data_IF_540263333825
#
_entry.id   IF_540263333825
#
_cell.length_a   1.000
_cell.length_b   1.000
_cell.length_c   1.000
_cell.angle_alpha   90.00
_cell.angle_beta   90.00
_cell.angle_gamma   90.00
#
_symmetry.space_group_name_H-M   'P 1'
#
loop_
_entity.id
_entity.type
_entity.pdbx_description
1 polymer ?
#
# COMPACT_ATOMS: atom_id res chain seq x y z
N UNK A 1 11.47 4.54 -16.46
CA UNK A 1 10.01 5.27 -15.81
C UNK A 1 9.81 5.40 -14.67
N UNK A 2 9.72 6.61 -13.50
CA UNK A 2 9.97 6.88 -12.03
C UNK A 2 8.31 5.91 -11.95
N UNK A 3 8.40 6.13 -10.19
CA UNK A 3 7.31 5.64 -9.38
C UNK A 3 6.32 6.71 -9.75
N UNK A 4 7.15 8.18 -9.53
CA UNK A 4 5.44 9.31 -9.84
C UNK A 4 5.08 9.66 -10.63
N UNK A 5 5.98 9.16 -12.27
CA UNK A 5 5.42 8.62 -13.33
C UNK A 5 4.17 7.43 -13.57
N UNK A 6 4.59 6.75 -12.79
CA UNK A 6 3.70 5.25 -13.00
C UNK A 6 2.16 5.89 -12.38
N UNK A 7 2.46 6.18 -10.99
CA UNK A 7 1.80 7.18 -10.13
C UNK A 7 1.38 8.43 -9.61
N UNK A 8 0.61 9.30 -11.16
CA UNK A 8 0.94 10.65 -10.73
C UNK A 8 0.52 11.28 -9.31
N UNK A 9 -0.10 10.67 -8.86
CA UNK A 9 -1.37 11.02 -7.83
C UNK A 9 -0.33 10.68 -6.07
N UNK A 10 0.82 10.35 -6.57
CA UNK A 10 1.98 10.40 -5.51
C UNK A 10 2.02 11.83 -5.56
N UNK A 11 2.43 12.95 -6.50
CA UNK A 11 2.69 14.30 -6.70
C UNK A 11 1.47 14.99 -5.90
N UNK A 12 0.34 14.56 -5.43
CA UNK A 12 -0.54 15.47 -4.79
C UNK A 12 -0.71 15.33 -3.39
N UNK A 13 0.18 14.76 -2.46
CA UNK A 13 0.79 14.85 -1.47
C UNK A 13 1.37 16.31 -1.44
N UNK A 14 0.77 17.19 -0.53
CA UNK A 14 1.83 18.42 -0.28
C UNK A 14 2.98 17.77 0.23
N UNK A 15 4.18 17.97 0.12
CA UNK A 15 5.37 16.90 -0.08
C UNK A 15 5.89 15.76 -1.10
N UNK A 16 6.24 16.49 -1.88
CA UNK A 16 7.09 16.04 -2.88
C UNK A 16 8.03 15.08 -2.63
N UNK A 17 8.50 13.89 -3.27
CA UNK A 17 9.38 12.91 -2.22
C UNK A 17 8.57 11.90 -1.47
N UNK A 18 8.90 10.90 -1.89
CA UNK A 18 7.77 9.64 -0.87
C UNK A 18 8.30 10.15 0.21
N UNK A 19 7.43 10.17 1.62
CA UNK A 19 7.67 10.89 2.69
C UNK A 19 8.55 9.38 3.61
N UNK A 20 9.45 9.02 3.23
CA UNK A 20 10.74 8.57 3.82
C UNK A 20 10.75 9.76 5.21
N UNK A 21 10.50 10.40 5.33
CA UNK A 21 10.38 11.38 6.44
C UNK A 21 8.65 11.65 6.94
N UNK A 22 8.16 10.76 7.92
CA UNK A 22 8.49 11.21 9.15
C UNK A 22 7.51 10.34 10.32
N UNK A 23 7.50 9.67 10.88
CA UNK A 23 7.43 8.90 12.00
C UNK A 23 8.67 8.76 13.31
N UNK A 24 10.11 9.07 11.99
CA UNK A 24 11.11 9.40 12.73
C UNK A 24 11.57 11.11 13.18
N UNK A 25 10.22 11.92 12.98
CA UNK A 25 10.70 12.99 13.30
C UNK A 25 9.87 12.79 15.25
N UNK A 26 11.16 11.99 15.95
CA UNK A 26 10.77 12.32 17.39
C UNK A 26 11.16 13.49 17.58
N UNK A 27 10.74 14.75 18.18
CA UNK A 27 11.25 15.82 18.40
C UNK A 27 11.43 16.90 18.22
N UNK A 28 10.08 17.23 17.60
CA UNK A 28 9.43 19.06 16.95
C UNK A 28 8.57 19.18 17.85
N UNK A 29 9.13 20.15 18.91
CA UNK A 29 8.41 20.81 19.94
C UNK A 29 7.54 21.91 19.56
N UNK A 30 6.44 22.16 19.27
CA UNK A 30 5.75 23.16 19.67
C UNK A 30 4.89 23.80 18.36
N UNK A 31 5.51 24.70 17.63
CA UNK A 31 4.68 25.47 16.37
C UNK A 31 4.57 24.50 14.86
N UNK A 32 5.59 23.37 14.99
CA UNK A 32 5.15 22.57 13.74
C UNK A 32 4.27 21.24 13.54
N UNK A 33 4.00 20.77 15.13
CA UNK A 33 2.81 20.27 15.17
C UNK A 33 1.34 20.58 15.53
N UNK A 34 1.56 22.29 15.70
CA UNK A 34 0.31 22.21 15.27
C UNK A 34 -0.20 22.75 13.71
N UNK A 35 0.85 23.64 13.50
CA UNK A 35 0.59 23.80 11.66
C UNK A 35 0.01 22.15 11.05
N UNK A 36 0.96 21.23 11.33
CA UNK A 36 1.11 19.79 10.96
C UNK A 36 -0.45 19.57 11.21
N UNK A 37 -1.33 19.20 12.39
CA UNK A 37 -2.42 19.50 12.53
C UNK A 37 -3.88 19.70 11.89
N UNK A 38 -2.95 21.14 12.14
CA UNK A 38 -4.61 21.75 11.24
C UNK A 38 -4.33 21.82 9.56
N UNK A 39 -3.17 21.48 8.90
CA UNK A 39 -2.62 20.83 7.50
C UNK A 39 -3.37 19.79 7.25
N UNK A 40 -3.15 18.26 8.15
CA UNK A 40 -4.07 16.96 8.70
C UNK A 40 -5.59 17.29 7.97
N UNK A 41 -6.10 18.21 9.33
CA UNK A 41 -7.35 18.38 9.25
C UNK A 41 -8.17 19.07 7.79
N UNK A 42 -7.22 20.00 7.25
CA UNK A 42 -7.47 20.90 6.11
C UNK A 42 -7.85 19.31 5.07
N UNK A 43 -7.04 18.70 4.86
CA UNK A 43 -6.82 17.37 4.27
C UNK A 43 -7.86 16.51 4.37
N UNK A 44 -8.52 16.21 5.71
CA UNK A 44 -9.21 15.79 6.18
C UNK A 44 -10.80 16.65 5.72
N UNK A 45 -11.15 17.67 6.18
CA UNK A 45 -12.44 18.20 5.27
C UNK A 45 -12.65 17.89 3.57
N UNK A 46 -11.07 18.02 3.12
CA UNK A 46 -11.27 18.33 1.86
C UNK A 46 -11.72 16.89 0.77
N UNK A 47 -10.94 15.84 1.65
CA UNK A 47 -11.31 14.44 1.46
C UNK A 47 -12.47 14.05 1.78
N UNK A 48 -13.10 14.50 2.89
CA UNK A 48 -14.49 14.54 3.06
C UNK A 48 -15.49 15.16 1.97
N UNK A 49 -15.63 16.13 1.75
CA UNK A 49 -16.49 17.01 0.73
C UNK A 49 -16.05 15.96 -0.78
N UNK A 50 -15.19 15.68 -1.24
CA UNK A 50 -14.71 14.93 -2.33
C UNK A 50 -15.79 13.71 -1.94
N UNK A 51 -15.73 12.81 -1.29
CA UNK A 51 -16.55 11.90 -0.50
C UNK A 51 -17.83 11.80 -0.73
N UNK A 52 -18.38 13.31 -0.20
CA UNK A 52 -19.93 13.46 -0.19
C UNK A 52 -20.34 13.54 -1.47
N UNK A 53 -19.20 13.78 -2.10
CA UNK A 53 -19.71 14.85 -3.66
C UNK A 53 -19.95 13.63 -4.62
N UNK A 54 -19.40 12.36 -4.27
CA UNK A 54 -19.54 11.22 -5.07
C UNK A 54 -20.77 10.15 -4.36
N UNK A 55 -20.63 9.73 -3.05
CA UNK A 55 -21.79 9.30 -2.43
C UNK A 55 -22.17 10.41 -1.07
N UNK A 56 -23.23 10.81 -1.66
CA UNK A 56 -23.83 11.75 -0.59
C UNK A 56 -24.30 11.12 1.06
N UNK A 57 -24.72 10.20 1.00
CA UNK A 57 -25.55 9.46 2.20
C UNK A 57 -23.99 9.09 3.07
N UNK A 58 -22.84 8.89 1.98
CA UNK A 58 -21.67 8.45 3.27
C UNK A 58 -21.62 9.25 4.54
N UNK A 59 -21.00 8.53 5.30
CA UNK A 59 -20.65 9.46 6.71
C UNK A 59 -19.10 8.69 6.88
N UNK A 60 -18.54 9.17 8.20
CA UNK A 60 -17.47 8.81 8.66
C UNK A 60 -17.47 8.36 10.04
N UNK A 61 -17.46 7.15 10.28
CA UNK A 61 -17.52 6.49 11.78
C UNK A 61 -16.20 6.85 12.30
N UNK A 62 -16.25 7.98 13.17
CA UNK A 62 -14.93 8.54 13.52
C UNK A 62 -15.20 7.49 15.12
N UNK A 63 -14.16 6.59 14.94
CA UNK A 63 -14.09 5.70 16.17
C UNK A 63 -12.58 6.34 16.75
N UNK A 64 -12.64 7.05 17.67
CA UNK A 64 -11.32 7.47 18.76
C UNK A 64 -11.77 7.80 19.99
N UNK A 65 -10.95 7.57 21.31
CA UNK A 65 -10.64 7.61 22.01
C UNK A 65 -11.12 9.24 22.53
N UNK A 66 -12.14 9.77 23.57
CA UNK A 66 -12.66 11.01 24.43
C UNK A 66 -11.94 10.82 25.52
N UNK A 67 -11.48 11.96 25.82
CA UNK A 67 -11.41 12.60 27.33
C UNK A 67 -12.29 12.32 28.12
N UNK A 68 -11.74 12.84 29.30
CA UNK A 68 -12.99 12.59 30.32
C UNK A 68 -14.46 13.18 30.32
N UNK A 69 -14.40 14.21 29.37
CA UNK A 69 -15.60 15.11 28.76
C UNK A 69 -16.44 14.61 27.94
N UNK A 70 -15.59 13.57 27.11
CA UNK A 70 -16.41 13.06 25.83
C UNK A 70 -15.88 13.77 24.77
N UNK A 71 -14.28 14.83 25.13
CA UNK A 71 -14.27 15.52 23.83
C UNK A 71 -13.41 14.21 23.22
N UNK A 72 -13.41 14.39 21.40
CA UNK A 72 -12.30 13.66 20.63
C UNK A 72 -11.09 13.88 21.10
N UNK A 73 -9.75 13.27 21.91
CA UNK A 73 -8.65 13.05 21.39
C UNK A 73 -8.00 13.56 20.22
N UNK A 74 -7.37 14.66 19.99
CA UNK A 74 -7.37 14.94 18.37
C UNK A 74 -5.41 14.44 18.67
N UNK A 75 -4.90 13.67 17.89
CA UNK A 75 -3.45 13.95 18.05
C UNK A 75 -2.82 13.62 16.65
N UNK A 76 -1.76 14.24 16.24
CA UNK A 76 -1.02 14.10 14.52
C UNK A 76 -1.39 12.72 14.03
N UNK A 77 -0.48 11.28 15.35
CA UNK A 77 -0.66 10.30 14.37
C UNK A 77 -2.21 10.07 14.16
N UNK A 78 -3.39 10.28 14.78
CA UNK A 78 -4.69 10.05 14.54
C UNK A 78 -5.38 10.64 13.71
N UNK A 79 -5.09 12.31 13.23
CA UNK A 79 -5.21 13.01 11.71
C UNK A 79 -4.47 12.26 10.65
N UNK A 80 -3.32 11.74 11.00
CA UNK A 80 -2.52 11.02 9.84
C UNK A 80 -3.15 9.85 9.28
N UNK A 81 -3.65 8.79 10.50
CA UNK A 81 -4.52 7.55 10.11
C UNK A 81 -5.88 7.91 9.11
N UNK A 82 -6.93 8.85 10.00
CA UNK A 82 -7.55 9.32 9.48
C UNK A 82 -7.74 10.06 8.33
N UNK A 83 -6.89 10.30 7.57
CA UNK A 83 -6.68 11.54 6.11
C UNK A 83 -6.34 9.78 5.60
N UNK A 84 -5.10 9.37 5.82
CA UNK A 84 -5.15 7.65 4.93
C UNK A 84 -6.53 6.76 4.61
N UNK A 85 -7.14 6.68 6.01
CA UNK A 85 -8.48 6.37 5.62
C UNK A 85 -9.56 7.17 4.71
N UNK A 86 -9.55 8.06 5.26
CA UNK A 86 -10.21 9.02 3.84
C UNK A 86 -10.19 8.82 2.36
N UNK A 87 -8.57 8.82 2.18
CA UNK A 87 -7.99 8.65 1.00
C UNK A 87 -8.53 7.79 0.33
N UNK A 88 -8.19 6.15 1.08
CA UNK A 88 -8.68 4.82 0.59
C UNK A 88 -9.84 4.70 0.30
N UNK A 89 -10.33 5.21 1.70
CA UNK A 89 -12.08 5.13 1.25
C UNK A 89 -12.77 5.71 -0.20
N UNK A 90 -12.20 6.98 -0.42
CA UNK A 90 -12.18 7.99 -1.74
C UNK A 90 -11.71 7.12 -2.79
N UNK A 91 -10.77 6.16 -3.12
CA UNK A 91 -10.30 5.36 -4.35
C UNK A 91 -11.06 4.40 -3.99
N UNK A 92 -11.37 3.51 -3.18
CA UNK A 92 -12.41 2.46 -3.09
C UNK A 92 -13.95 2.83 -4.00
N UNK A 93 -14.71 3.81 -3.39
CA UNK A 93 -15.65 4.59 -4.18
C UNK A 93 -15.65 5.18 -5.66
N UNK A 94 -14.50 5.64 -5.76
CA UNK A 94 -13.86 5.99 -7.15
C UNK A 94 -14.00 4.26 -8.14
N UNK A 95 -12.86 3.81 -7.91
CA UNK A 95 -13.48 2.38 -8.24
C UNK A 95 -14.32 1.66 -8.70
N UNK A 96 -14.94 1.54 -7.15
CA UNK A 96 -16.50 0.78 -7.34
C UNK A 96 -17.71 1.82 -8.42
N UNK A 97 -17.84 3.11 -8.26
CA UNK A 97 -18.53 3.87 -9.11
C UNK A 97 -18.02 4.17 -10.64
N UNK A 98 -16.85 4.71 -10.70
CA UNK A 98 -16.06 4.72 -11.40
C UNK A 98 -15.94 3.84 -12.44
N UNK A 99 -15.13 2.76 -11.88
CA UNK A 99 -14.63 1.66 -12.61
C UNK A 99 -12.96 2.44 -13.09
N UNK A 100 -12.54 3.18 -12.05
CA UNK A 100 -11.42 3.78 -12.21
C UNK A 100 -10.37 3.38 -11.14
N UNK A 101 -9.52 2.40 -11.45
CA UNK A 101 -8.61 1.83 -10.56
C UNK A 101 -7.04 2.19 -9.73
N UNK A 102 -6.64 3.84 -10.57
CA UNK A 102 -5.42 4.03 -10.51
C UNK A 102 -5.87 4.78 -9.05
N UNK A 103 -5.94 5.70 -8.65
CA UNK A 103 -6.15 6.07 -7.40
C UNK A 103 -6.28 4.43 -6.08
N UNK A 104 -6.89 3.90 -6.45
CA UNK A 104 -6.95 2.48 -5.35
C UNK A 104 -5.53 2.04 -5.82
N UNK A 105 -4.55 2.10 -6.97
CA UNK A 105 -3.69 1.66 -7.32
C UNK A 105 -2.65 2.46 -6.37
N UNK A 106 -3.02 3.84 -6.53
CA UNK A 106 -1.61 4.86 -5.23
C UNK A 106 -1.84 4.51 -3.96
N UNK A 107 -3.03 4.50 -3.35
CA UNK A 107 -3.56 4.05 -2.12
C UNK A 107 -3.03 2.69 -1.60
N UNK A 108 -2.97 1.71 -2.14
CA UNK A 108 -3.00 0.36 -2.36
C UNK A 108 -1.18 0.39 -1.56
N UNK A 109 -0.42 0.76 -2.78
CA UNK A 109 1.07 1.26 -2.69
C UNK A 109 1.79 1.99 -1.75
N UNK A 110 0.63 3.04 -1.02
CA UNK A 110 0.90 3.72 0.19
C UNK A 110 0.42 2.97 1.45
N UNK A 111 -0.05 2.30 1.68
CA UNK A 111 -0.77 1.34 2.64
C UNK A 111 0.19 -0.03 3.00
N UNK A 112 0.80 -0.32 1.18
CA UNK A 112 1.79 -1.75 1.40
C UNK A 112 2.97 -1.08 1.72
N UNK A 113 3.58 -0.12 1.50
CA UNK A 113 4.58 0.16 1.79
C UNK A 113 4.52 0.48 3.51
N UNK A 114 3.72 0.98 3.93
CA UNK A 114 3.88 1.16 5.35
C UNK A 114 3.52 -0.09 6.51
N UNK A 115 3.30 -0.68 5.79
CA UNK A 115 2.78 -2.21 6.70
C UNK A 115 4.03 -3.44 6.62
N UNK A 116 4.82 -2.84 5.19
CA UNK A 116 5.75 -3.30 4.87
C UNK A 116 6.88 -3.00 6.02
N UNK A 117 6.92 -1.58 6.16
CA UNK A 117 8.27 -0.61 7.01
C UNK A 117 7.94 -1.20 8.60
N UNK A 118 6.30 -1.34 9.04
CA UNK A 118 6.18 -1.64 10.33
C UNK A 118 6.23 -2.94 10.65
N UNK A 119 6.34 -4.10 9.81
CA UNK A 119 6.54 -5.67 9.96
C UNK A 119 7.73 -5.78 9.29
N UNK A 120 8.66 -5.12 9.31
CA UNK A 120 10.04 -5.43 9.29
C UNK A 120 10.63 -4.94 10.13
N UNK A 121 10.53 -3.58 11.12
CA UNK A 121 10.83 -3.39 12.71
C UNK A 121 10.37 -4.14 13.37
N UNK A 122 9.25 -4.68 13.78
CA UNK A 122 8.53 -5.60 14.23
C UNK A 122 8.97 -7.30 14.20
N UNK A 123 9.09 -7.37 13.28
CA UNK A 123 9.94 -8.79 12.32
C UNK A 123 11.89 -9.07 12.87
N UNK A 124 12.26 -7.87 13.04
CA UNK A 124 13.41 -7.59 13.74
C UNK A 124 13.36 -7.95 15.12
N UNK A 125 12.50 -7.25 15.57
CA UNK A 125 12.36 -7.25 16.87
C UNK A 125 11.94 -8.49 17.60
N UNK A 126 10.95 -9.42 16.81
CA UNK A 126 10.94 -10.67 17.15
C UNK A 126 12.16 -11.55 16.74
N UNK A 127 13.03 -11.32 15.66
CA UNK A 127 13.99 -12.37 15.39
C UNK A 127 15.36 -12.37 16.63
N UNK A 128 15.40 -10.76 16.89
CA UNK A 128 16.65 -10.34 18.31
C UNK A 128 15.65 -10.97 19.96
N UNK A 129 14.50 -11.32 19.93
CA UNK A 129 14.00 -11.64 21.26
C UNK A 129 13.78 -13.28 21.06
N UNK A 130 13.80 -13.70 19.91
CA UNK A 130 14.01 -15.10 19.63
C UNK A 130 12.62 -15.56 19.30
N UNK A 131 11.56 -14.77 19.16
CA UNK A 131 10.28 -15.07 19.09
C UNK A 131 9.65 -15.85 17.42
N UNK A 132 10.58 -15.24 16.33
CA UNK A 132 10.33 -15.35 15.00
C UNK A 132 11.49 -16.67 15.36
N UNK A 133 11.37 -17.59 14.94
CA UNK A 133 12.53 -18.59 14.66
C UNK A 133 12.58 -18.77 13.20
N UNK A 134 14.20 -18.94 13.03
CA UNK A 134 14.64 -19.47 11.10
C UNK A 134 14.08 -20.90 10.92
N UNK A 135 13.89 -20.94 9.73
CA UNK A 135 13.98 -22.41 9.35
C UNK A 135 14.85 -22.59 8.28
N UNK A 136 15.20 -21.68 7.81
CA UNK A 136 16.47 -21.36 6.45
C UNK A 136 17.76 -20.41 6.53
N UNK A 137 17.05 -19.62 6.74
CA UNK A 137 17.29 -18.40 7.68
C UNK A 137 16.84 -17.45 8.15
N UNK A 138 17.42 -16.28 8.28
CA UNK A 138 16.76 -15.36 9.29
C UNK A 138 16.14 -14.41 8.34
N UNK A 139 16.35 -14.37 7.59
CA UNK A 139 15.69 -13.55 5.99
C UNK A 139 14.88 -13.91 5.59
N UNK A 140 14.97 -15.55 5.13
CA UNK A 140 13.53 -16.38 4.94
C UNK A 140 12.36 -15.87 5.97
N UNK A 141 12.99 -15.99 7.32
CA UNK A 141 11.90 -15.74 8.57
C UNK A 141 11.44 -14.61 8.62
N UNK A 142 12.28 -13.12 7.98
CA UNK A 142 11.68 -11.87 8.30
C UNK A 142 11.06 -11.71 6.77
N UNK A 143 11.31 -12.36 5.66
CA UNK A 143 10.29 -12.20 4.91
C UNK A 143 9.34 -12.85 4.91
N UNK A 144 8.93 -14.09 5.44
CA UNK A 144 8.23 -14.55 5.80
C UNK A 144 6.73 -14.00 6.49
N UNK A 145 7.80 -13.32 7.52
CA UNK A 145 6.44 -12.48 8.73
C UNK A 145 5.54 -11.62 7.73
N UNK A 146 6.99 -10.29 7.15
CA UNK A 146 6.59 -9.17 6.56
C UNK A 146 5.30 -9.67 5.39
N UNK A 147 5.64 -10.99 4.60
CA UNK A 147 4.46 -11.08 3.62
C UNK A 147 3.10 -11.77 4.33
N UNK A 148 3.23 -12.39 5.48
CA UNK A 148 1.95 -13.06 6.23
C UNK A 148 1.37 -11.47 6.76
N UNK A 149 2.13 -10.62 7.69
CA UNK A 149 1.44 -9.49 8.08
C UNK A 149 0.83 -8.65 7.19
N UNK A 150 1.51 -8.31 6.21
CA UNK A 150 0.94 -7.25 4.53
C UNK A 150 -0.02 -7.83 4.07
N UNK A 151 0.27 -8.97 4.04
CA UNK A 151 -1.35 -9.86 3.41
C UNK A 151 -2.73 -9.76 4.10
N UNK A 152 -2.26 -10.02 5.25
CA UNK A 152 -3.38 -9.99 6.26
C UNK A 152 -3.69 -8.48 6.62
N UNK A 153 -3.70 -7.53 6.43
CA UNK A 153 -4.05 -6.32 6.70
C UNK A 153 -4.25 -6.01 5.54
N UNK A 154 -3.80 -6.03 4.68
CA UNK A 154 -4.25 -5.35 3.27
C UNK A 154 -5.49 -6.34 3.22
N UNK A 155 -6.18 -7.29 3.08
CA UNK A 155 -7.15 -8.01 2.92
C UNK A 155 -8.26 -7.58 3.85
N UNK A 156 -8.06 -7.82 5.24
CA UNK A 156 -8.81 -6.62 6.24
C UNK A 156 -8.80 -5.30 5.50
N UNK A 157 -8.22 -4.36 5.31
CA UNK A 157 -7.95 -2.91 4.79
C UNK A 157 -9.21 -3.15 3.45
N UNK A 158 -9.36 -4.02 2.58
CA UNK A 158 -10.16 -4.18 1.62
C UNK A 158 -11.71 -4.24 1.47
N UNK A 159 -11.61 -5.48 2.99
CA UNK A 159 -12.99 -5.76 3.21
C UNK A 159 -13.39 -4.81 4.18
N UNK A 160 -12.65 -3.78 5.16
CA UNK A 160 -13.17 -2.40 5.42
C UNK A 160 -13.85 -1.32 4.41
N UNK A 161 -13.10 -1.49 3.40
CA UNK A 161 -14.26 -0.41 2.18
C UNK A 161 -14.54 -1.16 1.41
N UNK A 162 -15.04 -2.44 1.41
CA UNK A 162 -16.02 -3.33 0.58
C UNK A 162 -15.09 -3.59 -0.60
N UNK A 163 -14.43 -3.76 -0.68
CA UNK A 163 -13.26 -4.05 -2.51
C UNK A 163 -13.50 -5.42 -1.49
N UNK A 164 -13.80 -6.30 -2.70
CA UNK A 164 -13.87 -8.08 -3.32
C UNK A 164 -12.13 -7.77 -4.09
N UNK A 165 -11.40 -8.63 -2.96
CA UNK A 165 -10.00 -9.16 -2.66
C UNK A 165 -9.91 -10.65 -3.07
N UNK A 166 -10.71 -11.30 -2.61
CA UNK A 166 -10.76 -13.01 -2.94
C UNK A 166 -11.48 -13.17 -4.39
N UNK A 167 -12.14 -12.89 -4.80
CA UNK A 167 -12.99 -13.13 -6.20
C UNK A 167 -12.31 -13.08 -7.38
N UNK A 168 -12.93 -13.26 -8.57
CA UNK A 168 -12.31 -13.39 -9.89
C UNK A 168 -12.13 -11.79 -10.39
N UNK A 169 -12.16 -10.75 -9.52
CA UNK A 169 -12.17 -9.11 -9.47
C UNK A 169 -10.82 -8.46 -10.19
N UNK A 170 -11.07 -7.24 -10.65
CA UNK A 170 -9.81 -6.61 -10.75
C UNK A 170 -8.77 -6.05 -9.51
N UNK A 171 -9.22 -6.18 -8.18
CA UNK A 171 -8.37 -6.10 -6.87
C UNK A 171 -8.12 -7.45 -6.82
N UNK A 172 -7.36 -8.20 -6.03
CA UNK A 172 -6.64 -9.62 -5.93
C UNK A 172 -5.43 -9.30 -4.78
N UNK A 173 -5.52 -10.17 -3.95
CA UNK A 173 -4.94 -10.28 -2.55
C UNK A 173 -4.31 -11.86 -2.62
N UNK A 174 -2.93 -12.22 -3.14
CA UNK A 174 -1.82 -13.23 -3.18
C UNK A 174 -3.17 -14.74 -3.98
N UNK A 175 -3.53 -14.52 -4.93
CA UNK A 175 -4.59 -15.15 -5.74
C UNK A 175 -3.68 -15.45 -6.65
N UNK A 176 -4.00 -16.74 -7.22
CA UNK A 176 -3.72 -17.09 -8.50
C UNK A 176 -3.66 -16.94 -9.78
N UNK A 177 -2.80 -15.92 -10.52
CA UNK A 177 -2.91 -15.25 -11.56
C UNK A 177 -2.67 -16.34 -12.41
N UNK A 178 -3.59 -16.91 -13.70
CA UNK A 178 -2.92 -17.62 -14.49
C UNK A 178 -2.17 -17.21 -15.58
N UNK A 179 -1.02 -17.98 -16.02
CA UNK A 179 -0.57 -18.03 -17.63
C UNK A 179 -1.07 -18.96 -18.25
N UNK A 180 -1.91 -18.49 -19.83
CA UNK A 180 -2.12 -19.37 -20.33
C UNK A 180 -1.42 -19.17 -21.58
N UNK A 181 -0.07 -18.47 -21.52
CA UNK A 181 0.73 -18.14 -23.14
C UNK A 181 1.54 -19.46 -23.49
N UNK A 182 1.56 -20.63 -22.80
CA UNK A 182 2.68 -21.67 -22.90
C UNK A 182 1.32 -22.80 -23.59
N UNK A 183 1.80 -23.84 -23.78
CA UNK A 183 1.16 -25.10 -24.07
C UNK A 183 0.44 -25.59 -22.80
N UNK A 184 1.20 -25.42 -21.51
CA UNK A 184 0.23 -26.21 -20.27
C UNK A 184 0.14 -24.84 -19.70
N UNK A 185 -1.09 -24.35 -18.74
CA UNK A 185 -1.26 -23.40 -18.21
C UNK A 185 -0.91 -23.33 -16.60
N UNK A 186 -0.07 -22.42 -16.60
CA UNK A 186 1.26 -22.14 -15.12
C UNK A 186 0.25 -21.16 -14.55
N UNK A 187 0.61 -20.49 -13.26
CA UNK A 187 0.41 -19.75 -12.61
C UNK A 187 1.36 -19.18 -11.82
N UNK A 188 1.12 -17.60 -11.55
CA UNK A 188 2.13 -16.61 -10.73
C UNK A 188 1.26 -16.38 -9.49
N UNK A 189 1.62 -15.86 -8.53
CA UNK A 189 0.79 -14.96 -7.33
C UNK A 189 1.46 -14.11 -7.11
N UNK A 190 1.27 -13.08 -7.79
CA UNK A 190 1.80 -11.38 -6.93
C UNK A 190 0.95 -11.08 -5.07
N UNK A 191 1.56 -10.80 -4.75
CA UNK A 191 1.11 -10.05 -2.80
C UNK A 191 -0.01 -9.56 -3.09
N UNK A 192 -0.13 -8.40 -4.52
CA UNK A 192 -1.42 -7.95 -4.46
C UNK A 192 -1.95 -7.52 -6.08
N UNK A 193 -2.63 -7.53 -6.59
CA UNK A 193 -2.76 -7.00 -7.84
C UNK A 193 -4.21 -6.05 -8.04
N UNK A 194 -4.18 -4.64 -8.63
CA UNK A 194 -4.79 -4.04 -8.64
C UNK A 194 -5.03 -3.56 -10.07
N UNK A 195 -6.10 -3.95 -10.65
CA UNK A 195 -6.50 -4.05 -12.28
C UNK A 195 -5.15 -4.02 -13.04
N UNK A 196 -4.21 -3.06 -13.49
CA UNK A 196 -2.98 -3.93 -14.83
C UNK A 196 -1.61 -3.64 -13.63
N UNK A 197 -1.53 -3.41 -12.71
CA UNK A 197 -0.89 -3.51 -11.85
C UNK A 197 -0.23 -4.39 -10.60
N UNK A 198 0.83 -5.35 -10.80
CA UNK A 198 0.87 -6.16 -9.82
C UNK A 198 1.99 -5.71 -8.84
N UNK A 199 1.67 -6.14 -7.47
CA UNK A 199 2.41 -5.40 -6.17
C UNK A 199 3.22 -6.55 -5.66
N UNK A 200 4.59 -6.26 -5.16
CA UNK A 200 4.99 -7.79 -5.20
C UNK A 200 6.38 -7.02 -3.52
N UNK A 201 6.27 -7.66 -2.86
CA UNK A 201 6.82 -7.55 -1.08
C UNK A 201 7.96 -8.28 -1.53
N UNK A 202 9.23 -7.88 -0.74
CA UNK A 202 10.02 -8.16 -1.15
C UNK A 202 11.68 -7.59 0.11
N UNK A 203 12.54 -8.37 0.31
CA UNK A 203 14.13 -7.96 1.25
C UNK A 203 14.78 -7.73 -0.04
N UNK A 204 14.34 -8.53 -1.44
CA UNK A 204 15.70 -8.84 -2.35
C UNK A 204 15.40 -8.08 -3.41
N UNK A 205 16.18 -7.27 -4.06
CA UNK A 205 16.28 -6.29 -5.50
C UNK A 205 15.41 -7.55 -6.56
N UNK A 206 14.60 -6.61 -7.34
CA UNK A 206 14.66 -7.64 -8.54
C UNK A 206 14.16 -6.62 -9.36
N UNK A 207 14.48 -7.60 -10.92
CA UNK A 207 14.58 -7.03 -12.20
C UNK A 207 13.74 -7.36 -13.34
N UNK A 208 13.97 -6.96 -14.60
CA UNK A 208 13.41 -7.86 -15.56
C UNK A 208 14.00 -9.47 -15.93
N UNK A 209 15.19 -9.14 -15.34
CA UNK A 209 15.76 -10.25 -15.50
C UNK A 209 15.32 -11.12 -13.84
N UNK A 210 14.14 -11.41 -13.41
CA UNK A 210 13.93 -11.86 -12.08
C UNK A 210 13.00 -12.98 -12.58
N UNK A 211 13.62 -14.33 -12.93
CA UNK A 211 11.86 -15.16 -12.64
C UNK A 211 10.81 -15.01 -12.90
N UNK A 212 10.29 -14.42 -11.47
CA UNK A 212 8.84 -14.20 -10.77
C UNK A 212 8.69 -12.95 -11.44
N UNK A 213 9.13 -11.92 -12.10
CA UNK A 213 8.88 -10.83 -12.60
C UNK A 213 8.52 -10.72 -14.01
N UNK A 214 9.33 -11.49 -14.78
CA UNK A 214 9.21 -12.13 -16.43
C UNK A 214 7.59 -13.00 -16.31
N UNK A 215 7.66 -14.13 -15.29
CA UNK A 215 6.68 -14.88 -14.92
C UNK A 215 5.48 -13.77 -14.52
N UNK A 216 4.87 -12.47 -14.34
CA UNK A 216 4.26 -11.95 -13.86
C UNK A 216 3.27 -11.17 -15.11
N UNK A 217 4.58 -10.72 -15.95
CA UNK A 217 4.24 -10.14 -17.12
C UNK A 217 3.79 -11.55 -18.45
N UNK A 218 3.83 -12.65 -17.84
CA UNK A 218 3.31 -13.40 -18.94
C UNK A 218 1.49 -13.77 -18.35
N UNK A 219 1.41 -13.44 -17.13
CA UNK A 219 -0.26 -13.75 -16.79
C UNK A 219 -1.27 -13.00 -17.64
N UNK A 220 -2.02 -13.80 -17.61
CA UNK A 220 -2.98 -13.98 -18.53
C UNK A 220 -3.84 -12.39 -18.31
N UNK A 221 -4.15 -11.75 -16.66
CA UNK A 221 -4.68 -10.10 -16.23
C UNK A 221 -3.28 -9.10 -17.14
N UNK A 222 -2.22 -9.85 -17.97
CA UNK A 222 -1.53 -8.71 -18.40
C UNK A 222 -1.22 -7.39 -17.64
N UNK A 223 0.10 -7.25 -16.64
CA UNK A 223 0.14 -6.25 -15.94
C UNK A 223 1.14 -5.38 -16.65
N UNK A 224 0.56 -3.89 -17.30
CA UNK A 224 1.49 -2.82 -17.59
C UNK A 224 2.69 -2.84 -16.90
N UNK A 225 2.90 -2.90 -15.35
CA UNK A 225 3.76 -3.09 -14.70
C UNK A 225 3.75 -3.93 -13.46
N UNK A 226 4.88 -4.19 -12.60
CA UNK A 226 5.08 -4.54 -11.34
C UNK A 226 5.48 -3.54 -10.74
N UNK A 227 5.17 -3.51 -9.29
CA UNK A 227 5.57 -2.42 -8.32
C UNK A 227 6.43 -3.28 -7.65
N UNK A 228 7.79 -3.08 -7.01
CA UNK A 228 8.31 -3.83 -6.20
C UNK A 228 8.48 -2.40 -4.80
N UNK A 229 8.20 -3.58 -3.67
CA UNK A 229 7.91 -2.82 -2.44
C UNK A 229 9.05 -3.47 -1.65
N UNK A 230 10.16 -2.79 -1.03
CA UNK A 230 10.77 -2.96 -0.16
C UNK A 230 10.82 -2.26 1.47
N UNK A 231 11.41 -3.07 2.51
CA UNK A 231 11.40 -1.95 3.32
C UNK A 231 12.21 -0.49 3.48
N UNK A 232 12.08 0.39 3.95
CA UNK A 232 12.30 1.46 3.32
C UNK A 232 13.81 1.91 4.51
N UNK A 233 14.11 0.98 5.59
CA UNK A 233 15.16 0.33 6.28
C UNK A 233 16.24 0.22 5.41
N UNK A 234 16.11 -0.36 4.15
CA UNK A 234 16.77 -1.00 3.16
C UNK A 234 17.78 -0.24 2.77
N UNK A 235 17.44 1.32 2.78
CA UNK A 235 18.06 2.48 2.07
C UNK A 235 17.76 2.49 0.83
N UNK A 236 18.56 3.58 -0.14
CA UNK A 236 17.38 4.68 -0.94
C UNK A 236 17.04 3.49 -2.15
N UNK A 237 16.23 3.29 -2.73
CA UNK A 237 15.31 2.29 -4.15
C UNK A 237 14.81 1.95 -3.41
N UNK A 238 14.05 1.75 -2.27
CA UNK A 238 13.71 0.53 -1.49
C UNK A 238 12.12 0.43 -2.21
N UNK A 239 11.02 1.27 -3.01
CA UNK A 239 10.06 0.85 -3.31
C UNK A 239 10.34 1.32 -4.84
N UNK A 240 10.09 0.92 -6.19
CA UNK A 240 10.53 0.98 -7.45
C UNK A 240 9.66 0.08 -8.66
N UNK A 241 9.08 0.82 -9.79
CA UNK A 241 8.85 0.43 -10.72
C UNK A 241 9.60 -0.45 -11.80
N UNK A 242 8.59 -1.77 -12.01
CA UNK A 242 9.57 -2.16 -13.32
C UNK A 242 8.07 -1.82 -14.47
N UNK A 243 8.54 -2.02 -15.48
CA UNK A 243 7.51 -1.58 -16.49
C UNK A 243 7.35 -3.16 -17.43
N UNK A 244 6.27 -2.96 -17.87
CA UNK A 244 6.22 -4.22 -18.80
C UNK A 244 7.20 -3.70 -20.23
N UNK A 245 8.13 -4.80 -21.23
CA UNK A 245 8.98 -3.97 -21.83
C UNK A 245 7.85 -3.91 -23.31
N UNK A 246 8.24 -3.04 -23.81
CA UNK A 246 7.17 -2.94 -25.10
C UNK A 246 8.03 -4.21 -25.81
N UNK A 247 7.07 -4.93 -27.07
CA UNK A 247 7.65 -5.46 -27.91
C UNK A 247 8.84 -5.24 -28.76
N UNK A 248 9.62 -5.52 -29.04
CA UNK A 248 10.77 -5.38 -29.97
C UNK A 248 9.71 -5.48 -31.72
N UNK A 249 9.56 -3.94 -31.98
CA UNK A 249 9.15 -4.09 -33.64
C UNK A 249 10.10 -5.04 -34.78
#
# INVERSE_FOLDING_TARGET
MTLEQSFPGLRTSPGGTILAVADNLFDFTGPADRSMMEFLQDQSKRVTTQIKALEPKWHYDEIGPTDAFGTPIITQQGLAARVNDLRFQRAAIVARLQGEYRPLQVETLRFVQRRTDYAYEEGLTLLKSGRLSPRLSEQEALGNYIDRRVRQELRERYARFDIDSAGKGPVRVNRREDDSSGTDTTYRRPDARVKDVAFDVTLTRKTLGTAQIRGFFKADFRPRRVVIIRPSQLGSNYTYVISRPEPKQ
#
